data_IF_965402989752
#
_entry.id   IF_965402989752
#
_cell.length_a   1.000
_cell.length_b   1.000
_cell.length_c   1.000
_cell.angle_alpha   90.00
_cell.angle_beta   90.00
_cell.angle_gamma   90.00
#
_symmetry.space_group_name_H-M   'P 1'
#
loop_
_entity.id
_entity.type
_entity.pdbx_description
1 polymer ?
#
# COMPACT_ATOMS: atom_id res chain seq x y z
N UNK A 1 11.22 12.67 18.25
CA UNK A 1 11.78 12.32 16.90
C UNK A 1 12.25 13.76 16.50
N UNK A 2 13.59 14.21 15.23
CA UNK A 2 13.86 15.30 14.73
C UNK A 2 14.72 16.18 15.23
N UNK A 3 15.55 15.33 16.09
CA UNK A 3 16.91 16.43 16.56
C UNK A 3 18.07 16.10 16.06
N UNK A 4 18.10 15.14 15.36
CA UNK A 4 19.16 14.17 14.76
C UNK A 4 20.03 13.35 15.40
N UNK A 5 19.21 12.68 16.59
CA UNK A 5 19.97 11.61 17.78
C UNK A 5 18.63 10.77 17.84
N UNK A 6 18.10 10.33 17.39
CA UNK A 6 16.66 10.14 17.48
C UNK A 6 16.34 8.88 16.31
N UNK A 7 15.17 8.72 16.78
CA UNK A 7 14.96 7.15 15.48
C UNK A 7 14.23 8.48 14.17
N UNK A 8 15.59 7.46 12.99
CA UNK A 8 15.03 8.34 11.59
C UNK A 8 13.58 8.14 11.00
N UNK A 9 13.04 7.33 11.18
CA UNK A 9 11.32 7.21 10.61
C UNK A 9 10.82 6.13 11.46
N UNK A 10 10.28 6.79 12.46
CA UNK A 10 9.50 6.01 13.24
C UNK A 10 8.00 6.12 11.86
N UNK A 11 7.68 4.68 12.40
CA UNK A 11 6.38 4.07 11.05
C UNK A 11 5.42 4.62 11.86
N UNK A 12 4.44 5.95 10.44
CA UNK A 12 3.68 6.66 10.87
C UNK A 12 2.38 5.77 10.19
N UNK A 13 1.52 5.08 10.78
CA UNK A 13 0.24 4.21 10.68
C UNK A 13 -1.10 5.29 10.45
N UNK A 14 -1.01 6.71 10.57
CA UNK A 14 -1.92 7.15 10.63
C UNK A 14 -2.97 7.32 9.47
N UNK A 15 -1.80 7.43 7.94
CA UNK A 15 -2.62 7.23 6.57
C UNK A 15 -3.64 5.96 6.48
N UNK A 16 -2.65 5.09 6.98
CA UNK A 16 -3.54 3.53 6.61
C UNK A 16 -5.12 3.44 7.30
N UNK A 17 -4.86 4.29 8.37
CA UNK A 17 -6.64 4.13 8.91
C UNK A 17 -7.15 5.55 8.76
N UNK A 18 -6.82 6.17 8.15
CA UNK A 18 -7.51 7.71 7.65
C UNK A 18 -8.79 7.51 6.63
N UNK A 19 -9.86 8.03 6.96
CA UNK A 19 -11.03 7.96 6.70
C UNK A 19 -10.49 8.31 4.80
N UNK A 20 -10.51 8.26 3.82
CA UNK A 20 -10.50 7.81 2.31
C UNK A 20 -11.28 8.98 1.59
N UNK A 21 -11.22 10.18 2.07
CA UNK A 21 -11.70 11.55 1.65
C UNK A 21 -10.69 12.48 1.48
N UNK A 22 -10.97 13.31 0.54
CA UNK A 22 -9.31 14.80 0.39
C UNK A 22 -9.76 15.31 1.43
N UNK A 23 -10.92 15.70 1.98
CA UNK A 23 -10.59 16.45 3.34
C UNK A 23 -9.97 15.76 4.39
N UNK A 24 -10.39 14.63 4.79
CA UNK A 24 -9.48 13.91 6.23
C UNK A 24 -8.09 13.41 5.51
N UNK A 25 -7.72 13.47 4.46
CA UNK A 25 -6.49 12.87 3.87
C UNK A 25 -5.65 14.39 4.01
N UNK A 26 -5.92 15.67 3.52
CA UNK A 26 -5.71 17.02 3.48
C UNK A 26 -5.19 17.18 5.51
N UNK A 27 -6.69 16.87 5.77
CA UNK A 27 -6.16 17.80 7.28
C UNK A 27 -5.01 16.39 8.05
N UNK A 28 -5.00 15.07 7.79
CA UNK A 28 -4.12 14.76 8.41
C UNK A 28 -2.40 15.20 7.78
N UNK A 29 -2.53 15.27 6.10
CA UNK A 29 -0.69 15.69 6.32
C UNK A 29 -0.52 17.21 6.53
N UNK A 30 -1.68 18.13 6.59
CA UNK A 30 -1.46 19.32 7.18
C UNK A 30 -0.97 19.45 8.41
N UNK A 31 -1.44 18.56 8.99
CA UNK A 31 -1.29 18.11 10.26
C UNK A 31 0.08 17.81 11.07
N UNK A 32 0.39 16.64 10.17
CA UNK A 32 1.34 15.93 10.42
C UNK A 32 2.85 17.05 10.04
N UNK A 33 2.20 17.26 9.12
CA UNK A 33 3.76 18.87 8.61
C UNK A 33 3.63 20.10 9.65
N UNK A 34 2.75 20.30 10.16
CA UNK A 34 2.73 21.77 11.04
C UNK A 34 3.44 20.81 12.50
N UNK A 35 2.80 20.01 12.74
CA UNK A 35 3.79 19.10 13.86
C UNK A 35 5.52 18.97 13.85
N UNK A 36 5.72 19.28 12.26
CA UNK A 36 7.07 18.68 11.87
C UNK A 36 7.64 20.17 11.89
N UNK A 37 7.06 20.95 11.05
CA UNK A 37 7.51 22.33 11.33
C UNK A 37 8.83 23.28 12.10
N UNK A 38 8.89 22.89 13.56
CA UNK A 38 9.67 23.04 14.35
C UNK A 38 10.99 22.40 14.24
N UNK A 39 11.07 21.40 13.72
CA UNK A 39 11.97 20.35 13.85
C UNK A 39 12.45 19.81 12.63
N UNK A 40 13.95 19.10 12.46
CA UNK A 40 14.44 18.50 11.14
C UNK A 40 13.95 16.87 11.03
N UNK A 41 12.87 16.88 11.50
CA UNK A 41 12.30 15.76 11.55
C UNK A 41 11.86 15.40 9.95
N UNK A 42 11.78 14.06 9.33
CA UNK A 42 11.37 13.81 7.97
C UNK A 42 10.11 12.41 8.21
N UNK A 43 9.06 13.39 7.29
CA UNK A 43 8.02 12.01 7.63
C UNK A 43 8.08 11.33 6.51
N UNK A 44 7.12 10.22 7.44
CA UNK A 44 6.84 9.09 6.45
C UNK A 44 5.38 8.38 6.34
N UNK A 45 4.99 7.94 5.27
CA UNK A 45 3.44 7.53 4.96
C UNK A 45 3.43 6.12 4.59
N UNK A 46 2.77 4.98 5.62
CA UNK A 46 2.49 3.93 4.93
C UNK A 46 0.68 3.67 4.60
N UNK A 47 0.98 2.73 3.49
CA UNK A 47 -0.35 2.93 2.61
C UNK A 47 -0.91 1.71 2.76
N UNK A 48 0.11 0.45 2.93
CA UNK A 48 -0.46 -1.37 2.91
C UNK A 48 0.52 -1.63 3.68
N UNK A 49 0.68 -2.53 4.72
CA UNK A 49 1.44 -3.39 5.50
C UNK A 49 0.64 -5.16 5.32
N UNK A 50 1.38 -5.86 6.01
CA UNK A 50 1.08 -7.16 6.44
C UNK A 50 0.09 -7.00 7.78
N UNK A 51 -0.67 -6.41 8.47
CA UNK A 51 -1.59 -6.29 9.06
C UNK A 51 -2.75 -5.89 8.87
N UNK A 52 -3.00 -5.32 7.71
CA UNK A 52 -3.86 -4.65 7.09
C UNK A 52 -4.66 -4.70 5.64
N UNK A 53 -6.17 -5.00 5.94
CA UNK A 53 -6.65 -5.48 4.44
C UNK A 53 -5.99 -4.98 3.51
N UNK A 54 -5.41 -5.20 2.06
CA UNK A 54 -5.20 -4.53 1.07
C UNK A 54 -5.62 -3.35 0.34
N UNK A 55 -5.04 -2.45 -0.06
CA UNK A 55 -5.64 -1.45 -0.38
C UNK A 55 -6.60 -0.69 -1.35
N UNK A 56 -6.47 -2.32 -2.65
CA UNK A 56 -7.40 -2.26 -3.63
C UNK A 56 -8.84 -3.28 -2.62
N UNK A 57 -8.50 -3.73 -1.32
CA UNK A 57 -9.70 -4.15 -1.21
C UNK A 57 -10.64 -3.52 -0.30
N UNK A 58 -9.52 -2.37 0.85
CA UNK A 58 -10.33 -1.21 1.74
C UNK A 58 -10.87 0.00 0.75
N UNK A 59 -10.20 -0.14 -0.75
CA UNK A 59 -10.64 1.45 -1.10
C UNK A 59 -11.19 1.11 -2.87
N UNK A 60 -11.00 -0.13 -3.19
CA UNK A 60 -11.40 -0.49 -4.66
C UNK A 60 -10.31 -0.10 -5.49
N UNK A 61 -10.53 -0.83 -6.70
CA UNK A 61 -8.85 -1.01 -7.96
C UNK A 61 -9.05 0.82 -8.56
N UNK A 62 -10.44 1.43 -8.71
CA UNK A 62 -10.07 3.09 -9.13
C UNK A 62 -8.88 3.61 -7.67
N UNK A 63 -9.49 3.91 -6.81
CA UNK A 63 -9.13 4.56 -5.77
C UNK A 63 -7.75 4.12 -5.02
N UNK A 64 -7.61 2.48 -4.90
CA UNK A 64 -5.63 1.95 -5.21
C UNK A 64 -4.82 2.83 -5.84
N UNK A 65 -5.38 3.12 -7.36
CA UNK A 65 -4.63 4.01 -8.19
C UNK A 65 -4.49 5.28 -7.66
N UNK A 66 -5.13 6.09 -7.13
CA UNK A 66 -5.26 7.45 -6.79
C UNK A 66 -4.54 7.13 -5.31
N UNK A 67 -4.36 6.14 -4.83
CA UNK A 67 -3.66 5.81 -3.47
C UNK A 67 -2.26 6.11 -3.28
N UNK A 68 -1.81 5.08 -4.45
CA UNK A 68 -0.31 5.40 -5.10
C UNK A 68 -0.02 6.44 -5.41
N UNK A 69 -0.76 6.93 -6.41
CA UNK A 69 -0.74 8.38 -6.56
C UNK A 69 -0.04 9.15 -5.46
N UNK A 70 -1.39 9.92 -4.51
CA UNK A 70 -1.21 10.37 -3.37
C UNK A 70 0.51 9.56 -2.12
N UNK A 71 0.43 8.43 -2.41
CA UNK A 71 2.13 7.85 -1.86
C UNK A 71 2.84 8.60 -2.16
N UNK A 72 3.33 7.90 -3.37
CA UNK A 72 4.71 8.46 -4.41
C UNK A 72 4.59 10.01 -4.94
N UNK A 73 3.69 11.04 -4.26
CA UNK A 73 3.54 12.49 -4.41
C UNK A 73 3.93 13.04 -3.08
N UNK A 74 3.47 12.68 -2.17
CA UNK A 74 3.41 13.04 -0.39
C UNK A 74 5.12 13.74 -0.21
N UNK A 75 5.04 14.43 0.47
CA UNK A 75 6.70 14.72 0.75
C UNK A 75 6.89 13.92 2.41
N UNK A 76 8.11 12.90 2.06
CA UNK A 76 8.62 12.05 2.76
C UNK A 76 8.95 10.87 2.62
N UNK A 77 8.96 9.65 2.74
CA UNK A 77 9.29 8.42 2.79
C UNK A 77 8.26 7.35 2.55
N UNK A 78 7.59 6.99 1.38
CA UNK A 78 6.45 6.24 1.21
C UNK A 78 7.21 4.84 1.35
N UNK A 79 5.91 4.02 2.02
CA UNK A 79 6.38 2.60 2.39
C UNK A 79 5.29 2.13 1.49
N UNK A 80 5.09 1.09 0.80
CA UNK A 80 5.12 -0.04 -0.38
C UNK A 80 4.62 -1.12 0.13
N UNK A 81 3.56 -1.96 0.16
CA UNK A 81 3.57 -3.48 0.52
C UNK A 81 3.44 -4.24 -0.57
N UNK A 82 4.30 -5.33 -0.49
CA UNK A 82 4.04 -6.24 -2.00
C UNK A 82 2.95 -6.36 -2.50
N UNK A 83 3.03 -6.32 -3.56
CA UNK A 83 1.07 -6.36 -4.30
C UNK A 83 0.16 -5.46 -4.36
N UNK A 84 0.72 -3.96 -3.61
CA UNK A 84 0.46 -2.98 -4.04
C UNK A 84 0.49 -2.70 -5.39
N UNK A 85 1.73 -3.10 -5.88
CA UNK A 85 1.72 -1.82 -7.40
C UNK A 85 1.52 -2.75 -8.02
N UNK A 86 1.12 -4.37 -8.11
CA UNK A 86 -0.11 -5.23 -8.82
C UNK A 86 -1.50 -4.52 -8.55
N UNK A 87 -2.42 -3.74 -7.16
CA UNK A 87 -3.74 -3.88 -6.82
C UNK A 87 -3.76 -5.25 -6.66
N UNK A 88 -2.80 -5.84 -6.02
CA UNK A 88 -3.80 -7.15 -5.23
C UNK A 88 -4.50 -6.64 -4.31
N UNK A 89 -5.69 -7.89 -4.40
CA UNK A 89 -6.80 -7.60 -3.36
C UNK A 89 -6.62 -8.81 -2.46
N UNK A 90 -7.44 -8.33 -0.81
CA UNK A 90 -7.39 -9.75 0.17
C UNK A 90 -7.99 -10.56 -0.70
N UNK A 91 -7.80 -11.99 -0.42
CA UNK A 91 -7.97 -13.52 -0.77
C UNK A 91 -8.69 -13.91 0.53
N UNK A 92 -10.10 -14.74 0.21
CA UNK A 92 -10.50 -15.27 1.27
C UNK A 92 -10.14 -16.40 1.74
N UNK A 93 -9.57 -16.88 3.22
CA UNK A 93 -8.84 -17.34 3.82
C UNK A 93 -10.13 -18.74 4.32
N UNK A 94 -9.76 -19.91 4.12
CA UNK A 94 -11.04 -21.14 4.11
C UNK A 94 -10.76 -21.13 5.95
N UNK A 95 -11.75 -21.71 6.41
CA UNK A 95 -11.26 -21.79 8.18
C UNK A 95 -10.02 -22.72 8.16
N UNK A 96 -9.89 -23.93 7.54
CA UNK A 96 -8.88 -25.47 7.61
C UNK A 96 -7.57 -24.61 6.94
N UNK A 97 -7.48 -23.55 6.46
CA UNK A 97 -6.33 -23.10 5.70
C UNK A 97 -5.87 -22.03 7.02
N UNK A 98 -6.36 -21.45 7.79
CA UNK A 98 -5.95 -20.06 8.46
C UNK A 98 -4.79 -20.87 9.30
N UNK A 99 -3.55 -20.13 9.27
CA UNK A 99 -2.41 -19.91 9.83
C UNK A 99 -2.11 -18.63 10.68
N UNK A 100 -2.45 -17.54 10.46
CA UNK A 100 -2.44 -16.51 11.07
C UNK A 100 -2.65 -16.90 13.04
N UNK A 101 -2.11 -16.90 14.42
CA UNK A 101 -2.74 -16.74 15.18
C UNK A 101 -3.83 -16.21 15.98
N UNK A 102 -3.68 -15.31 15.40
CA UNK A 102 -5.24 -14.37 16.20
C UNK A 102 -6.32 -14.96 15.65
N UNK A 103 -6.44 -15.37 14.15
CA UNK A 103 -7.70 -16.19 13.38
C UNK A 103 -7.78 -17.38 14.28
N UNK A 104 -6.66 -17.97 14.60
CA UNK A 104 -7.05 -19.76 15.04
C UNK A 104 -7.38 -19.59 16.13
N UNK A 105 -6.94 -18.25 17.00
CA UNK A 105 -6.90 -18.64 18.77
C UNK A 105 -8.25 -17.81 19.03
N UNK A 106 -8.82 -16.94 18.51
CA UNK A 106 -10.21 -15.42 18.09
C UNK A 106 -10.62 -15.73 17.11
N UNK A 107 -11.30 -16.92 16.72
CA UNK A 107 -12.21 -17.29 15.40
C UNK A 107 -13.31 -16.05 14.91
N UNK A 108 -13.13 -15.44 14.03
CA UNK A 108 -14.29 -15.07 14.05
C UNK A 108 -15.03 -13.43 14.08
N UNK A 109 -13.61 -12.74 14.54
CA UNK A 109 -13.39 -11.03 15.16
C UNK A 109 -13.03 -10.41 14.21
N UNK A 110 -12.08 -11.02 12.95
CA UNK A 110 -11.92 -10.30 11.70
C UNK A 110 -10.83 -9.81 11.96
N UNK A 111 -9.87 -10.46 13.03
CA UNK A 111 -8.66 -9.78 13.41
C UNK A 111 -7.25 -11.28 12.83
N UNK A 112 -7.78 -12.43 12.01
CA UNK A 112 -6.99 -12.84 10.50
C UNK A 112 -6.05 -11.65 9.90
N UNK A 113 -4.90 -11.68 9.60
CA UNK A 113 -3.92 -11.19 9.02
C UNK A 113 -3.30 -11.89 7.71
N UNK A 114 -3.65 -13.23 7.38
CA UNK A 114 -4.00 -14.11 6.09
C UNK A 114 -4.23 -13.56 5.08
N UNK A 115 -5.30 -12.95 4.96
CA UNK A 115 -5.75 -12.08 3.41
C UNK A 115 -4.87 -11.20 3.01
N UNK A 116 -4.17 -10.77 3.62
CA UNK A 116 -3.03 -10.01 2.60
C UNK A 116 -1.58 -10.41 2.98
N UNK A 117 -1.84 -11.51 3.46
CA UNK A 117 -0.20 -12.12 3.16
C UNK A 117 -0.01 -13.42 2.31
N UNK A 118 -1.32 -13.64 1.63
CA UNK A 118 -1.28 -14.89 0.27
C UNK A 118 -0.28 -14.08 -0.78
N UNK A 119 0.10 -15.67 -1.02
CA UNK A 119 1.56 -15.66 -2.08
C UNK A 119 1.64 -14.23 -3.07
N UNK A 120 2.76 -13.96 -3.60
CA UNK A 120 3.06 -13.33 -4.54
C UNK A 120 2.00 -13.32 -6.12
N UNK A 121 2.02 -12.81 -6.91
CA UNK A 121 1.12 -13.27 -8.23
C UNK A 121 2.33 -13.11 -9.21
N UNK A 122 2.88 -13.88 -9.81
CA UNK A 122 4.30 -13.60 -10.63
C UNK A 122 3.75 -13.74 -11.99
N UNK A 123 2.81 -14.91 -12.45
CA UNK A 123 2.44 -14.88 -13.62
C UNK A 123 1.13 -15.99 -13.57
N UNK A 124 0.55 -16.51 -14.82
CA UNK A 124 -0.79 -17.20 -14.85
C UNK A 124 -0.46 -18.54 -15.22
N UNK A 125 0.60 -18.72 -14.60
CA UNK A 125 1.28 -20.24 -14.28
C UNK A 125 0.49 -21.14 -12.93
N UNK A 126 0.43 -22.78 -13.07
CA UNK A 126 0.43 -23.06 -11.58
C UNK A 126 0.90 -22.22 -9.98
N UNK A 127 0.54 -22.36 -9.84
CA UNK A 127 0.59 -21.99 -7.94
C UNK A 127 1.01 -19.87 -8.37
N UNK A 128 0.61 -19.53 -9.26
CA UNK A 128 0.88 -18.10 -9.87
C UNK A 128 2.42 -17.77 -10.21
N UNK A 129 2.88 -18.98 -10.35
CA UNK A 129 4.51 -18.65 -10.28
C UNK A 129 5.19 -18.91 -9.35
N UNK A 130 4.43 -18.82 -7.93
CA UNK A 130 5.39 -18.57 -6.75
C UNK A 130 5.69 -20.13 -6.07
N UNK A 131 5.44 -20.92 -6.12
CA UNK A 131 6.20 -22.44 -5.99
C UNK A 131 5.67 -23.32 -7.14
N UNK A 132 6.95 -24.36 -7.14
CA UNK A 132 6.25 -25.12 -8.49
C UNK A 132 5.01 -25.92 -8.38
N UNK A 133 4.64 -26.45 -9.43
CA UNK A 133 3.54 -26.88 -9.89
C UNK A 133 3.55 -28.29 -9.07
N UNK A 134 2.34 -28.78 -8.33
CA UNK A 134 2.13 -30.01 -7.52
C UNK A 134 2.80 -29.51 -5.95
N UNK A 135 3.09 -28.49 -5.62
CA UNK A 135 3.77 -27.76 -4.17
C UNK A 135 2.26 -27.08 -3.99
N UNK A 136 1.85 -27.43 -2.36
CA UNK A 136 0.30 -26.67 -2.19
C UNK A 136 1.40 -25.30 -1.78
N UNK A 137 1.03 -24.30 -1.89
CA UNK A 137 1.50 -23.17 -1.05
C UNK A 137 1.09 -22.97 0.65
N UNK A 138 0.98 -22.49 1.15
CA UNK A 138 1.16 -22.47 2.82
C UNK A 138 -0.28 -21.04 3.10
N UNK A 139 -0.20 -20.32 2.34
CA UNK A 139 -2.19 -19.84 2.01
C UNK A 139 -2.45 -19.87 0.49
N UNK A 140 -4.04 -19.90 0.31
CA UNK A 140 -4.75 -19.75 -1.03
C UNK A 140 -3.96 -18.43 -1.96
N UNK A 141 -4.21 -19.26 -2.64
CA UNK A 141 -4.12 -17.91 -4.11
C UNK A 141 -5.38 -17.13 -4.38
N UNK A 142 -5.11 -15.82 -4.99
CA UNK A 142 -6.05 -15.18 -5.39
C UNK A 142 -6.86 -15.58 -6.78
N UNK A 143 -8.11 -15.70 -6.68
CA UNK A 143 -9.38 -16.49 -7.84
C UNK A 143 -8.59 -15.63 -9.42
N UNK A 144 -8.07 -14.63 -9.31
CA UNK A 144 -7.58 -13.52 -10.63
C UNK A 144 -6.37 -13.58 -10.58
N UNK A 145 -5.47 -14.71 -10.22
CA UNK A 145 -4.33 -14.43 -10.53
C UNK A 145 -3.89 -14.83 -12.10
N UNK A 146 -4.40 -15.05 -12.62
CA UNK A 146 -4.07 -15.29 -14.26
C UNK A 146 -4.02 -14.03 -14.57
N UNK A 147 -4.90 -12.75 -14.38
CA UNK A 147 -5.09 -11.99 -15.02
C UNK A 147 -4.06 -10.67 -14.04
N UNK A 148 -4.31 -10.88 -13.11
CA UNK A 148 -3.44 -9.79 -12.17
C UNK A 148 -2.41 -10.49 -11.65
N UNK A 149 -1.11 -10.24 -12.40
CA UNK A 149 0.22 -10.70 -12.04
C UNK A 149 0.98 -9.57 -12.58
N UNK A 150 2.31 -10.20 -12.23
CA UNK A 150 3.91 -9.42 -13.29
C UNK A 150 3.53 -9.55 -14.40
N UNK A 151 3.68 -10.92 -14.89
CA UNK A 151 4.11 -10.97 -16.18
C UNK A 151 2.99 -10.55 -17.20
N UNK A 152 1.57 -10.42 -16.47
CA UNK A 152 0.31 -9.52 -17.39
C UNK A 152 0.39 -8.11 -17.57
N UNK A 153 0.79 -7.49 -16.07
CA UNK A 153 1.43 -5.91 -16.16
C UNK A 153 2.01 -5.28 -16.79
N UNK A 154 3.09 -5.92 -16.73
CA UNK A 154 4.50 -5.75 -17.25
C UNK A 154 4.35 -5.38 -18.82
N UNK A 155 3.58 -5.72 -19.50
CA UNK A 155 3.22 -5.56 -21.08
C UNK A 155 1.94 -4.37 -21.01
N UNK A 156 1.42 -4.35 -19.73
CA UNK A 156 0.10 -3.31 -20.17
C UNK A 156 -0.30 -1.86 -19.84
N UNK A 157 0.17 -0.63 -20.58
CA UNK A 157 0.94 0.24 -20.32
C UNK A 157 -0.04 1.40 -19.02
N UNK A 158 -1.46 -0.16 -19.27
CA UNK A 158 -2.53 1.20 -18.35
C UNK A 158 -2.28 0.62 -16.52
N UNK A 159 -1.66 -0.55 -16.76
CA UNK A 159 -1.78 -1.44 -15.29
C UNK A 159 -0.99 -0.24 -14.35
N UNK A 160 -1.36 -1.04 -12.97
CA UNK A 160 -0.91 -0.76 -11.52
C UNK A 160 0.75 -0.79 -11.22
N UNK A 161 1.09 -1.76 -12.19
CA UNK A 161 2.10 -1.63 -12.27
C UNK A 161 3.34 -0.43 -12.95
N UNK A 162 2.61 -0.43 -14.07
CA UNK A 162 3.09 0.53 -15.02
C UNK A 162 3.15 2.17 -14.40
N UNK A 163 2.24 2.31 -13.63
CA UNK A 163 1.46 3.85 -13.31
C UNK A 163 3.06 3.42 -11.69
N UNK A 164 2.59 2.34 -11.26
CA UNK A 164 3.95 2.92 -10.13
C UNK A 164 5.10 2.74 -10.45
N UNK A 165 5.83 2.28 -11.85
CA UNK A 165 6.88 2.46 -12.31
C UNK A 165 7.02 3.68 -12.29
N UNK A 166 6.07 4.34 -13.09
CA UNK A 166 6.33 5.77 -14.08
C UNK A 166 6.44 6.29 -12.43
N UNK A 167 5.58 6.36 -11.54
CA UNK A 167 5.32 7.40 -10.14
C UNK A 167 6.85 7.28 -9.64
N UNK A 168 7.62 6.29 -9.14
CA UNK A 168 8.55 6.11 -8.83
C UNK A 168 9.58 6.86 -9.70
N UNK A 169 9.49 6.41 -11.30
CA UNK A 169 10.56 7.13 -11.74
C UNK A 169 10.58 8.49 -11.83
N UNK A 170 9.33 9.15 -11.81
CA UNK A 170 8.98 10.63 -11.72
C UNK A 170 9.75 11.36 -10.44
N UNK A 171 9.39 10.42 -9.29
CA UNK A 171 9.77 11.05 -8.60
C UNK A 171 10.86 11.20 -7.69
N UNK A 172 11.97 10.31 -8.36
CA UNK A 172 13.50 9.98 -8.91
C UNK A 172 13.73 10.84 -9.08
N UNK A 173 13.21 11.50 -10.32
CA UNK A 173 14.01 12.60 -11.42
C UNK A 173 13.32 13.76 -10.84
N UNK A 174 12.48 14.26 -9.73
CA UNK A 174 11.74 15.30 -9.73
C UNK A 174 12.08 15.88 -8.23
N UNK A 175 12.99 16.84 -8.13
CA UNK A 175 13.85 17.12 -6.67
C UNK A 175 12.45 17.84 -5.97
N UNK A 176 11.31 18.01 -6.50
CA UNK A 176 10.30 18.81 -6.04
C UNK A 176 9.39 17.52 -4.88
N UNK A 177 9.56 16.37 -5.77
CA UNK A 177 8.63 15.22 -4.91
C UNK A 177 9.97 14.75 -3.92
N UNK A 178 11.17 14.47 -3.56
CA UNK A 178 11.97 14.03 -3.17
C UNK A 178 12.55 14.93 -1.65
N UNK A 179 12.37 16.34 -1.75
CA UNK A 179 13.47 16.86 -0.89
C UNK A 179 12.42 18.25 -0.39
N UNK A 180 11.21 18.44 -1.95
CA UNK A 180 10.42 19.74 -1.39
C UNK A 180 9.66 19.99 -0.08
N UNK A 181 9.13 20.97 -0.29
CA UNK A 181 8.09 21.42 0.94
C UNK A 181 6.99 20.92 0.62
N UNK A 182 6.26 20.67 1.65
CA UNK A 182 4.51 20.51 0.96
C UNK A 182 3.50 21.65 1.24
N UNK A 183 2.80 22.13 0.49
CA UNK A 183 1.93 23.03 1.05
C UNK A 183 0.31 22.60 0.60
N UNK A 184 -0.60 23.11 1.56
CA UNK A 184 -2.03 22.44 0.92
C UNK A 184 -2.34 23.51 -0.12
N UNK A 185 -2.92 23.33 -1.21
CA UNK A 185 -3.73 24.49 -1.74
C UNK A 185 -5.28 24.66 -1.65
N UNK A 186 -6.21 25.40 -1.72
CA UNK A 186 -7.81 25.68 -1.84
C UNK A 186 -8.22 24.84 -2.93
N UNK A 187 -9.03 23.88 -2.91
CA UNK A 187 -9.38 23.19 -3.69
C UNK A 187 -10.96 23.27 -3.37
N UNK A 188 -12.12 22.64 -4.85
CA UNK A 188 -13.26 22.15 -4.67
C UNK A 188 -13.11 21.04 -3.87
N UNK A 189 -14.37 21.22 -3.45
CA UNK A 189 -14.69 19.76 -2.44
C UNK A 189 -14.67 18.14 -3.56
N UNK A 190 -13.88 17.41 -2.46
CA UNK A 190 -13.33 16.06 -3.43
C UNK A 190 -12.19 15.80 -4.34
N UNK A 191 -11.61 17.33 -4.40
CA UNK A 191 -9.74 17.25 -4.67
C UNK A 191 -8.98 17.42 -3.37
N UNK A 192 -7.89 16.97 -3.71
CA UNK A 192 -6.90 16.58 -3.00
C UNK A 192 -5.91 18.14 -3.45
#
# INVERSE_FOLDING_TARGET
YGQGDEFHLPFNFSLIHTAWTATAVRALADQYEGLLAASAAWPNWVLGNHDQHRVATRLGPAQARTAMLLLLTLRGTPTLYYGDELGMADVPIPPDQVQDPWELYVPGQGLGRDPERTPMQWDGSANAGFCPAGVTPWLPLANNYETVNVARQQDEPASMLALSQALIHLRQRTPALNQGSYQSLDTPAGLL
#
